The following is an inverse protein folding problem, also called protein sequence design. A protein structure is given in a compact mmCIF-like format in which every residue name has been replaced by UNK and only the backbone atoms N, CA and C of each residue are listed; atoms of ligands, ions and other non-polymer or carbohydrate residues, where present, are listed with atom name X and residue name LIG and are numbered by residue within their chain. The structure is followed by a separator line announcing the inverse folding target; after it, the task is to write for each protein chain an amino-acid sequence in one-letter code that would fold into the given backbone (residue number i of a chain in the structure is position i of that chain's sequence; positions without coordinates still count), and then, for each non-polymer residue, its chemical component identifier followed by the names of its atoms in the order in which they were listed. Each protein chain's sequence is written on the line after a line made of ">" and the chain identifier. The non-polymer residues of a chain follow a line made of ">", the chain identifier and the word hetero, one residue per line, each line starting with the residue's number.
data_IF_514490412812
#
_entry.id   IF_514490412812
#
_cell.length_a   1.000
_cell.length_b   1.000
_cell.length_c   1.000
_cell.angle_alpha   90.00
_cell.angle_beta   90.00
_cell.angle_gamma   90.00
#
_symmetry.space_group_name_H-M   'P 1'
#
loop_
_entity.id
_entity.type
_entity.pdbx_description
1 polymer ?
#
# COMPACT_ATOMS: atom_id res chain seq x y z
N UNK A 1 15.76 20.85 2.68
CA UNK A 1 15.07 21.14 3.80
C UNK A 1 13.13 20.83 2.62
N UNK A 2 13.05 20.19 2.58
CA UNK A 2 11.19 20.36 2.42
C UNK A 2 9.98 19.29 2.56
N UNK A 3 10.59 18.24 3.52
CA UNK A 3 10.08 16.68 3.63
C UNK A 3 9.17 17.16 5.17
N UNK A 4 9.26 17.91 5.60
CA UNK A 4 8.10 18.23 7.01
C UNK A 4 6.72 18.15 6.08
N UNK A 5 5.96 19.07 5.29
CA UNK A 5 4.72 19.62 4.98
C UNK A 5 4.11 18.22 4.82
N UNK A 6 4.11 16.98 4.62
CA UNK A 6 3.55 15.76 4.68
C UNK A 6 3.52 15.28 6.05
N UNK A 7 3.94 15.51 6.98
CA UNK A 7 3.40 14.58 8.46
C UNK A 7 2.05 15.48 8.94
N UNK A 8 1.89 16.73 8.55
CA UNK A 8 0.54 16.78 8.93
C UNK A 8 -0.42 16.86 7.53
N UNK A 9 -0.68 15.56 7.29
CA UNK A 9 -1.64 15.36 6.76
C UNK A 9 -3.30 15.94 6.86
N UNK A 10 -3.15 16.17 8.31
CA UNK A 10 -4.83 16.78 8.85
C UNK A 10 -5.19 18.29 8.35
N UNK A 11 -3.72 19.07 7.84
CA UNK A 11 -3.77 20.05 6.78
C UNK A 11 -4.04 20.15 5.38
N UNK A 12 -4.11 18.69 4.90
CA UNK A 12 -4.03 18.73 3.49
C UNK A 12 -5.69 17.96 2.95
N UNK A 13 -6.13 18.17 2.43
CA UNK A 13 -7.44 18.26 2.02
C UNK A 13 -6.93 17.43 0.38
N UNK A 14 -7.40 16.27 -0.24
CA UNK A 14 -7.18 15.45 -1.54
C UNK A 14 -8.70 15.98 -1.49
N UNK A 15 -8.80 15.88 -2.96
CA UNK A 15 -9.63 16.66 -3.90
C UNK A 15 -9.86 15.70 -5.16
N UNK A 16 -10.73 14.20 -5.32
CA UNK A 16 -10.83 13.02 -6.20
C UNK A 16 -11.75 14.49 -7.18
N UNK A 17 -11.38 14.28 -8.39
CA UNK A 17 -11.47 14.92 -9.28
C UNK A 17 -11.92 13.92 -10.91
N UNK A 18 -11.37 13.26 -11.09
CA UNK A 18 -11.74 12.07 -11.88
C UNK A 18 -10.96 10.46 -11.62
N UNK A 19 -12.18 9.77 -12.17
CA UNK A 19 -11.54 8.39 -12.25
C UNK A 19 -11.91 7.78 -13.42
N UNK A 20 -10.40 7.13 -14.47
CA UNK A 20 -11.02 6.13 -15.35
C UNK A 20 -10.30 4.86 -15.18
N UNK A 21 -11.32 3.92 -15.47
CA UNK A 21 -10.69 2.36 -15.86
C UNK A 21 -10.55 2.19 -17.34
N UNK A 22 -9.57 1.42 -17.52
CA UNK A 22 -8.71 1.11 -18.77
C UNK A 22 -8.58 -0.61 -18.34
N UNK A 23 -9.75 -1.47 -19.66
CA UNK A 23 -9.08 -2.38 -19.26
C UNK A 23 -8.85 -2.85 -21.05
N UNK A 24 -8.10 -3.13 -21.55
CA UNK A 24 -7.64 -3.69 -23.00
C UNK A 24 -7.35 -5.32 -22.62
N UNK A 25 -7.84 -5.90 -23.77
CA UNK A 25 -7.37 -7.44 -24.35
C UNK A 25 -6.23 -7.69 -25.70
N UNK A 26 -5.15 -7.99 -25.39
CA UNK A 26 -4.09 -7.76 -26.62
C UNK A 26 -3.49 -6.87 -27.03
N UNK A 27 -2.76 -6.02 -25.77
CA UNK A 27 -2.16 -4.49 -25.69
C UNK A 27 -0.59 -4.77 -26.34
N UNK A 28 -0.99 -5.04 -27.50
CA UNK A 28 0.56 -4.20 -28.37
C UNK A 28 0.67 -2.93 -28.91
N UNK A 29 0.17 -2.39 -28.01
CA UNK A 29 -0.05 -1.01 -28.69
C UNK A 29 -0.31 -0.14 -27.28
N UNK A 30 1.35 0.61 -26.88
CA UNK A 30 1.26 1.57 -25.63
C UNK A 30 0.14 2.39 -25.50
N UNK A 31 -0.25 2.29 -23.75
CA UNK A 31 -1.55 3.32 -23.35
C UNK A 31 -0.83 4.35 -22.54
N UNK A 32 -0.61 5.28 -24.29
CA UNK A 32 -0.92 6.86 -23.70
C UNK A 32 -1.79 7.20 -22.75
N UNK A 33 -1.40 7.92 -21.17
CA UNK A 33 -1.74 8.38 -20.22
C UNK A 33 -2.00 10.16 -20.38
N UNK A 34 -2.65 10.97 -20.75
CA UNK A 34 -2.90 12.24 -21.15
C UNK A 34 -3.61 12.50 -19.99
N UNK A 35 -2.87 13.52 -18.93
CA UNK A 35 -2.95 14.17 -17.55
C UNK A 35 -3.10 15.23 -17.54
N UNK A 36 -4.30 16.00 -16.69
CA UNK A 36 -4.78 17.81 -16.74
C UNK A 36 -3.70 18.37 -15.97
N UNK A 37 -3.62 19.57 -16.48
CA UNK A 37 -2.86 20.56 -16.30
C UNK A 37 -3.35 21.27 -14.35
N UNK A 38 -2.15 20.74 -13.21
CA UNK A 38 -2.49 21.13 -12.04
C UNK A 38 -2.69 19.87 -11.05
N UNK A 39 -3.23 18.70 -11.77
CA UNK A 39 -4.00 17.29 -10.76
C UNK A 39 -2.54 16.45 -10.94
N UNK A 40 -2.54 15.79 -10.08
CA UNK A 40 -1.78 14.22 -9.60
C UNK A 40 -2.69 13.51 -10.19
N UNK A 41 -1.78 12.16 -10.81
CA UNK A 41 -2.74 10.63 -10.97
C UNK A 41 -2.19 9.83 -10.34
N UNK A 42 -3.22 9.14 -9.57
CA UNK A 42 -2.70 7.94 -8.97
C UNK A 42 -3.16 6.96 -10.26
N UNK A 43 -2.11 6.11 -10.97
CA UNK A 43 -2.36 4.55 -11.76
C UNK A 43 -2.17 3.61 -10.46
N UNK A 44 -3.38 2.79 -10.65
CA UNK A 44 -3.53 1.54 -9.70
C UNK A 44 -3.44 0.44 -11.41
N UNK A 45 -2.73 -0.86 -11.21
CA UNK A 45 -1.78 -1.90 -12.19
C UNK A 45 -3.12 -2.61 -11.49
N UNK A 46 -4.36 -2.98 -11.81
CA UNK A 46 -5.44 -4.13 -11.26
C UNK A 46 -5.21 -5.68 -11.66
N UNK A 47 -4.71 -5.81 -13.10
CA UNK A 47 -4.25 -6.64 -13.62
C UNK A 47 -3.20 -6.73 -14.57
N UNK A 48 -2.42 -7.58 -15.08
CA UNK A 48 -1.05 -7.86 -15.93
C UNK A 48 0.03 -7.10 -15.72
N UNK A 49 1.12 -7.14 -16.37
CA UNK A 49 2.43 -6.88 -15.84
C UNK A 49 2.63 -5.89 -17.66
N UNK A 50 3.51 -5.12 -17.49
CA UNK A 50 4.14 -4.13 -17.95
C UNK A 50 5.47 -3.02 -17.76
N UNK A 51 5.94 -2.44 -18.55
CA UNK A 51 6.76 -1.57 -17.92
C UNK A 51 6.10 0.21 -18.35
N UNK A 52 5.97 0.59 -17.14
CA UNK A 52 5.69 2.17 -17.03
C UNK A 52 6.86 3.53 -18.05
N UNK A 53 6.76 3.89 -18.74
CA UNK A 53 7.65 4.91 -19.19
C UNK A 53 6.81 6.36 -18.58
N UNK A 54 7.74 7.33 -17.75
CA UNK A 54 7.10 8.85 -17.35
C UNK A 54 8.76 9.22 -16.94
N UNK A 55 8.81 10.15 -17.44
CA UNK A 55 9.65 11.62 -17.36
C UNK A 55 11.18 11.06 -17.51
N UNK A 56 11.33 10.09 -18.78
CA UNK A 56 12.58 9.56 -19.40
C UNK A 56 12.80 8.48 -18.70
N UNK A 57 11.90 7.74 -17.60
CA UNK A 57 12.65 6.80 -16.95
C UNK A 57 11.45 5.33 -16.97
N UNK A 58 11.91 4.61 -16.91
CA UNK A 58 11.22 3.23 -17.62
C UNK A 58 11.20 2.14 -15.63
N UNK A 59 9.94 1.72 -15.37
CA UNK A 59 9.65 1.24 -14.46
C UNK A 59 8.61 0.14 -14.41
N UNK A 60 9.02 -0.84 -14.23
CA UNK A 60 8.59 -2.96 -14.47
C UNK A 60 7.44 -2.46 -13.31
N UNK A 61 6.23 -2.34 -14.22
CA UNK A 61 4.93 -3.00 -13.08
C UNK A 61 4.02 -3.86 -13.23
N UNK A 62 3.46 -4.58 -11.68
CA UNK A 62 2.59 -6.07 -12.18
C UNK A 62 1.57 -5.12 -11.41
N UNK A 63 0.56 -6.66 -11.31
CA UNK A 63 -0.73 -6.33 -10.74
C UNK A 63 -0.41 -6.22 -9.10
N UNK A 64 -0.98 -5.28 -8.31
CA UNK A 64 -0.83 -4.66 -7.23
C UNK A 64 0.19 -3.75 -7.34
N UNK A 65 0.32 -3.05 -8.23
CA UNK A 65 1.33 -1.47 -8.22
C UNK A 65 0.37 -0.19 -8.20
N UNK A 66 0.49 0.10 -7.40
CA UNK A 66 0.48 2.08 -7.23
C UNK A 66 1.55 2.86 -7.74
N UNK A 67 1.57 3.93 -9.30
CA UNK A 67 2.76 4.80 -9.37
C UNK A 67 1.15 6.20 -8.90
N UNK A 68 2.44 6.91 -8.39
CA UNK A 68 1.49 8.64 -8.38
C UNK A 68 2.49 9.41 -9.10
N UNK A 69 1.86 9.61 -10.35
CA UNK A 69 2.52 11.04 -11.06
C UNK A 69 2.25 12.32 -10.99
N UNK A 70 3.28 12.90 -10.56
CA UNK A 70 3.37 14.52 -10.77
C UNK A 70 2.07 15.08 -11.58
N UNK A 71 1.65 15.96 -11.52
CA UNK A 71 0.65 17.35 -12.56
C UNK A 71 1.59 17.10 -13.49
N UNK A 72 1.05 17.11 -14.67
CA UNK A 72 1.47 17.41 -16.37
C UNK A 72 2.52 16.19 -16.94
N UNK A 73 2.61 15.55 -15.88
CA UNK A 73 3.38 14.16 -16.21
C UNK A 73 2.92 13.54 -17.36
N UNK A 74 3.66 13.40 -17.98
CA UNK A 74 3.27 12.56 -19.63
C UNK A 74 3.79 10.61 -19.17
N UNK A 75 2.85 9.50 -19.08
CA UNK A 75 2.96 7.96 -18.95
C UNK A 75 2.81 7.70 -20.08
N UNK A 76 3.74 6.75 -20.43
CA UNK A 76 3.58 5.61 -21.23
C UNK A 76 3.44 4.12 -20.74
N UNK A 77 2.29 3.43 -20.72
CA UNK A 77 2.26 2.56 -20.16
C UNK A 77 2.53 0.89 -21.26
N UNK A 78 3.40 0.27 -21.41
CA UNK A 78 3.72 -0.60 -22.69
C UNK A 78 3.48 -2.38 -21.96
N UNK A 79 2.35 -2.74 -22.29
CA UNK A 79 1.88 -4.21 -21.51
C UNK A 79 2.67 -4.98 -21.98
N UNK A 80 2.91 -6.20 -21.16
CA UNK A 80 3.66 -7.48 -21.65
C UNK A 80 3.01 -8.68 -21.83
N UNK A 81 3.25 -9.56 -22.86
CA UNK A 81 2.12 -10.55 -22.89
C UNK A 81 0.48 -9.93 -23.17
N UNK A 82 -0.19 -11.25 -23.79
CA UNK A 82 -1.19 -11.55 -24.02
C UNK A 82 -2.49 -11.11 -23.79
N UNK A 83 -2.12 -11.18 -22.10
CA UNK A 83 -3.34 -10.88 -20.80
C UNK A 83 -3.84 -9.80 -21.02
N UNK A 84 -4.92 -9.71 -20.60
CA UNK A 84 -5.80 -8.37 -20.37
C UNK A 84 -4.86 -7.91 -18.91
N UNK A 85 -4.89 -6.54 -19.61
CA UNK A 85 -4.71 -5.68 -18.72
C UNK A 85 -5.68 -4.95 -18.09
N UNK A 86 -5.70 -4.61 -16.59
CA UNK A 86 -6.33 -3.99 -16.42
C UNK A 86 -5.94 -2.43 -15.34
N UNK A 87 -6.33 -1.59 -15.39
CA UNK A 87 -5.63 -0.30 -14.78
C UNK A 87 -6.96 0.65 -14.20
N UNK A 88 -6.57 1.54 -13.12
CA UNK A 88 -7.29 2.64 -12.66
C UNK A 88 -6.50 3.83 -12.93
N UNK A 89 -7.25 4.79 -13.08
CA UNK A 89 -6.59 6.24 -13.18
C UNK A 89 -7.42 6.95 -12.01
N UNK A 90 -7.32 7.81 -11.19
CA UNK A 90 -7.75 8.69 -10.25
C UNK A 90 -6.71 10.01 -10.37
N UNK A 91 -8.00 10.75 -10.82
CA UNK A 91 -6.80 12.55 -11.01
C UNK A 91 -7.26 13.08 -9.65
N UNK A 92 -6.41 14.04 -8.70
CA UNK A 92 -6.77 14.37 -7.52
C UNK A 92 -6.06 15.63 -7.61
N UNK A 93 -6.64 16.71 -6.63
CA UNK A 93 -5.95 18.01 -6.72
C UNK A 93 -5.59 17.65 -4.50
N UNK A 94 -4.50 18.26 -4.74
CA UNK A 94 -3.86 18.33 -2.96
C UNK A 94 -4.17 20.08 -2.79
N UNK A 95 -5.11 20.51 -1.72
CA UNK A 95 -5.10 21.81 -1.50
C UNK A 95 -4.52 21.90 0.29
N UNK A 96 -4.00 22.98 0.24
CA UNK A 96 -3.73 23.28 1.83
C UNK A 96 -5.24 23.80 2.87
N UNK A 97 -5.78 23.44 3.91
CA UNK A 97 -6.66 24.17 4.88
C UNK A 97 -5.82 25.21 5.20
N UNK A 98 -6.50 26.41 4.33
CA UNK A 98 -5.88 27.94 5.23
C UNK A 98 -6.97 28.46 6.42
N UNK A 99 -7.58 28.07 7.21
CA UNK A 99 -8.41 28.44 8.43
C UNK A 99 -7.72 28.88 8.73
N UNK A 100 -6.42 29.43 8.36
CA UNK A 100 -5.45 30.38 9.68
C UNK A 100 -5.08 31.44 8.88
N UNK A 101 -4.99 31.65 7.52
CA UNK A 101 -4.88 33.02 6.38
C UNK A 101 -6.02 33.73 6.03
N UNK A 102 -5.61 34.78 6.08
CA UNK A 102 -6.71 35.95 5.58
C UNK A 102 -6.78 35.55 3.73
N UNK A 103 -8.45 35.62 3.67
CA UNK A 103 -8.92 36.02 2.46
C UNK A 103 -8.15 36.51 1.32
N UNK A 104 -7.65 35.21 0.30
CA UNK A 104 -6.70 35.63 -1.37
C UNK A 104 -6.84 34.52 -1.96
N UNK A 105 -7.38 34.87 -3.24
CA UNK A 105 -7.54 33.83 -4.09
C UNK A 105 -6.82 32.15 -3.87
N UNK A 106 -7.80 31.35 -3.66
CA UNK A 106 -7.59 29.91 -3.23
C UNK A 106 -6.98 29.09 -4.65
N UNK A 107 -5.24 29.39 -4.52
CA UNK A 107 -4.80 28.50 -6.07
C UNK A 107 -4.53 26.69 -5.09
N UNK A 108 -4.69 25.64 -6.00
CA UNK A 108 -4.24 24.61 -5.44
C UNK A 108 -2.68 24.64 -5.91
N UNK A 109 -2.07 24.90 -4.75
CA UNK A 109 -0.28 24.50 -4.14
C UNK A 109 -0.09 23.31 -5.06
N UNK A 110 0.49 23.23 -5.65
CA UNK A 110 1.17 21.66 -6.31
C UNK A 110 2.30 21.31 -5.25
N UNK A 111 2.06 20.76 -4.11
CA UNK A 111 2.99 20.66 -3.32
C UNK A 111 3.49 18.92 -3.34
N UNK A 112 5.06 19.07 -3.53
CA UNK A 112 5.64 17.89 -4.17
C UNK A 112 5.18 16.53 -3.26
N UNK A 113 4.62 15.42 -3.79
CA UNK A 113 4.06 14.33 -2.83
C UNK A 113 5.20 13.11 -2.24
N UNK A 114 6.00 13.69 -1.13
CA UNK A 114 6.34 12.24 -0.94
C UNK A 114 6.37 10.99 -1.52
N UNK A 115 7.63 10.53 -2.02
CA UNK A 115 7.98 9.16 -3.26
C UNK A 115 7.02 9.19 -4.50
N UNK A 116 6.39 10.21 -4.82
CA UNK A 116 5.62 10.61 -6.31
C UNK A 116 6.99 10.01 -6.82
N UNK A 117 6.30 9.31 -7.95
CA UNK A 117 7.48 9.42 -9.04
C UNK A 117 8.11 8.21 -8.79
N UNK A 118 7.93 7.03 -7.86
CA UNK A 118 7.83 5.71 -7.57
C UNK A 118 7.32 4.44 -7.72
N UNK A 119 7.42 3.53 -8.02
CA UNK A 119 5.85 2.66 -8.07
C UNK A 119 6.34 2.12 -6.70
N UNK A 120 4.61 1.81 -5.86
CA UNK A 120 4.72 1.11 -4.78
C UNK A 120 4.01 0.06 -4.60
N UNK A 121 4.00 -1.04 -3.99
CA UNK A 121 3.46 -2.78 -4.45
C UNK A 121 2.90 -2.27 -2.91
N UNK A 122 1.23 -2.70 -3.73
CA UNK A 122 -0.23 -2.86 -2.35
C UNK A 122 -0.35 -4.61 -3.05
N UNK A 123 -0.94 -5.51 -1.83
CA UNK A 123 -1.40 -6.75 -2.05
C UNK A 123 -2.39 -6.76 -3.12
N UNK A 124 -2.69 -7.39 -4.04
CA UNK A 124 -3.07 -7.18 -5.48
C UNK A 124 -5.15 -7.48 -5.15
N UNK A 125 -5.24 -8.13 -4.43
CA UNK A 125 -6.38 -8.87 -4.00
C UNK A 125 -7.20 -7.30 -3.22
N UNK A 126 -6.17 -6.37 -2.80
CA UNK A 126 -7.06 -5.23 -2.13
C UNK A 126 -6.90 -3.97 -2.63
N UNK A 127 -5.36 -3.69 -3.48
CA UNK A 127 -5.93 -2.73 -4.67
C UNK A 127 -6.81 -3.24 -5.66
N UNK A 128 -7.16 -4.26 -6.28
CA UNK A 128 -8.40 -4.28 -6.95
C UNK A 128 -9.79 -4.43 -6.27
N UNK A 129 -10.28 -4.62 -4.99
CA UNK A 129 -11.36 -4.59 -4.09
C UNK A 129 -11.24 -2.64 -4.30
N UNK A 130 -10.12 -1.79 -3.71
CA UNK A 130 -10.45 -0.69 -3.07
C UNK A 130 -10.40 0.27 -4.71
N UNK A 131 -10.00 -0.13 -5.76
CA UNK A 131 -9.76 0.72 -6.97
C UNK A 131 -11.44 0.40 -7.56
N UNK A 132 -11.66 -0.76 -8.02
CA UNK A 132 -13.04 -0.89 -7.91
C UNK A 132 -13.91 0.16 -7.39
N UNK A 133 -14.17 -0.07 -5.86
CA UNK A 133 -15.00 0.49 -4.93
C UNK A 133 -15.40 1.89 -5.35
N UNK A 134 -14.19 2.99 -5.41
CA UNK A 134 -14.04 3.86 -5.78
C UNK A 134 -14.23 4.47 -7.42
N UNK A 135 -13.67 3.65 -8.00
CA UNK A 135 -14.36 4.01 -9.87
C UNK A 135 -15.67 3.39 -9.73
N UNK A 136 -16.19 2.68 -9.23
CA UNK A 136 -17.62 2.03 -9.50
C UNK A 136 -18.12 3.04 -8.54
N UNK A 137 -18.27 3.57 -7.28
CA UNK A 137 -18.70 4.71 -6.47
C UNK A 137 -19.11 5.75 -7.73
N UNK A 138 -17.88 6.62 -8.02
CA UNK A 138 -17.65 7.92 -8.85
C UNK A 138 -18.83 7.82 -10.04
N UNK A 139 -18.58 6.77 -10.52
CA UNK A 139 -19.17 6.36 -11.78
C UNK A 139 -20.89 5.77 -11.80
N UNK A 140 -21.17 6.42 -10.28
CA UNK A 140 -22.97 5.95 -9.99
C UNK A 140 -23.88 7.46 -10.64
N UNK A 141 -25.28 6.45 -10.22
CA UNK A 141 -26.28 7.47 -10.89
C UNK A 141 -26.25 8.70 -9.81
N UNK A 142 -26.13 8.56 -8.59
CA UNK A 142 -26.51 8.96 -7.64
C UNK A 142 -25.83 10.18 -7.30
N UNK A 143 -26.12 11.64 -6.87
CA UNK A 143 -25.30 12.37 -6.27
C UNK A 143 -24.93 11.68 -4.62
N UNK A 144 -25.09 10.90 -4.38
CA UNK A 144 -24.73 10.24 -2.86
C UNK A 144 -23.43 9.23 -3.30
N UNK A 145 -23.54 8.32 -4.48
CA UNK A 145 -22.53 7.07 -4.35
C UNK A 145 -21.49 8.06 -5.37
N UNK A 146 -21.65 9.36 -5.89
CA UNK A 146 -20.37 10.17 -6.36
C UNK A 146 -19.81 11.19 -5.37
N UNK A 147 -20.50 11.19 -4.38
CA UNK A 147 -19.67 11.58 -2.91
C UNK A 147 -18.81 10.56 -2.14
N UNK A 148 -19.66 9.38 -2.09
CA UNK A 148 -18.90 8.01 -1.38
C UNK A 148 -17.81 7.50 -1.92
N UNK A 149 -17.68 8.39 -3.56
CA UNK A 149 -16.25 7.96 -4.27
C UNK A 149 -15.29 8.60 -3.55
N UNK A 150 -15.24 9.93 -2.84
CA UNK A 150 -13.87 10.55 -2.14
C UNK A 150 -14.08 9.88 -1.07
N UNK A 151 -14.56 9.20 -0.48
CA UNK A 151 -14.46 8.15 1.34
C UNK A 151 -13.70 7.13 0.31
N UNK A 152 -13.77 6.41 -0.35
CA UNK A 152 -13.48 5.53 -0.69
C UNK A 152 -11.86 5.63 -1.88
N UNK A 153 -11.56 6.67 -2.12
CA UNK A 153 -10.34 7.22 -2.59
C UNK A 153 -9.44 7.67 -1.35
N UNK A 154 -9.88 8.41 -0.29
CA UNK A 154 -9.52 8.81 0.99
C UNK A 154 -9.01 7.31 1.38
N UNK A 155 -9.67 6.79 1.11
CA UNK A 155 -9.08 4.90 1.82
C UNK A 155 -7.77 4.43 1.17
N UNK A 156 -8.28 4.46 0.00
CA UNK A 156 -6.60 4.04 -1.18
C UNK A 156 -5.37 5.29 -0.70
N UNK A 157 -5.57 6.37 -0.34
CA UNK A 157 -4.49 7.23 -0.29
C UNK A 157 -4.42 6.94 1.21
N UNK A 158 -5.02 6.71 2.28
CA UNK A 158 -4.65 6.42 3.14
C UNK A 158 -3.44 5.12 3.51
N UNK A 159 -3.57 4.38 2.54
CA UNK A 159 -2.88 2.78 2.38
C UNK A 159 -1.86 3.24 1.87
N UNK A 160 -1.58 3.72 0.73
CA UNK A 160 -0.64 4.59 0.29
C UNK A 160 0.37 5.26 0.89
N UNK A 161 -0.23 6.37 1.64
CA UNK A 161 0.52 6.99 2.96
C UNK A 161 0.91 6.17 4.11
N UNK A 162 0.42 5.20 4.29
CA UNK A 162 0.57 4.30 5.26
C UNK A 162 2.02 3.37 4.95
N UNK A 163 1.94 2.81 3.95
CA UNK A 163 3.29 2.25 2.95
C UNK A 163 4.21 3.57 2.82
N UNK A 164 4.09 4.39 2.26
CA UNK A 164 5.55 5.27 2.28
C UNK A 164 5.67 6.13 3.68
N UNK A 165 4.69 6.59 5.14
CA UNK A 165 5.18 6.37 5.82
C UNK A 165 5.84 5.65 6.79
N UNK A 166 5.74 4.47 6.43
CA UNK A 166 6.25 2.81 7.37
C UNK A 166 7.62 3.10 7.34
N UNK A 167 7.92 3.72 8.93
CA UNK A 167 9.39 3.62 8.89
C UNK A 167 9.92 2.38 9.10
N UNK A 168 11.17 1.93 8.51
CA UNK A 168 12.38 0.46 8.40
C UNK A 168 11.99 -0.15 10.02
N UNK A 169 11.55 1.10 10.76
CA UNK A 169 10.84 0.00 12.66
C UNK A 169 9.72 -0.54 12.37
N UNK A 170 9.02 0.17 11.68
CA UNK A 170 7.25 -0.14 12.17
C UNK A 170 7.06 -1.65 10.85
N UNK A 171 7.71 -1.68 9.85
CA UNK A 171 7.99 -3.06 8.78
C UNK A 171 8.25 -4.23 9.46
N UNK A 172 9.37 -3.91 9.96
CA UNK A 172 10.14 -4.88 11.14
C UNK A 172 9.55 -5.21 11.93
N UNK A 173 8.47 -4.16 12.71
CA UNK A 173 8.07 -4.60 14.24
C UNK A 173 6.42 -5.18 13.51
N UNK A 174 5.81 -5.41 12.51
CA UNK A 174 4.90 -5.76 11.75
C UNK A 174 5.30 -7.30 11.69
N UNK A 175 6.76 -7.73 10.74
CA UNK A 175 6.99 -8.78 10.25
C UNK A 175 7.66 -9.63 12.01
N UNK A 176 7.63 -9.03 12.98
CA UNK A 176 8.11 -9.73 13.86
C UNK A 176 6.93 -10.16 14.71
N UNK A 177 5.40 -9.05 14.74
CA UNK A 177 4.14 -9.84 15.15
C UNK A 177 3.59 -10.88 14.26
N UNK A 178 3.80 -10.70 12.68
CA UNK A 178 3.23 -11.74 12.17
C UNK A 178 4.16 -13.12 12.39
N UNK A 179 5.05 -13.17 12.74
CA UNK A 179 6.28 -13.98 12.74
C UNK A 179 5.98 -14.66 14.20
N UNK A 180 5.25 -14.22 15.34
CA UNK A 180 4.90 -14.23 16.85
C UNK A 180 3.57 -14.87 16.47
N UNK A 181 2.71 -14.60 15.71
CA UNK A 181 1.47 -15.17 16.06
C UNK A 181 1.11 -16.49 15.04
N UNK A 182 2.45 -16.84 13.96
CA UNK A 182 2.39 -17.64 13.35
C UNK A 182 3.09 -19.19 14.18
N UNK A 183 4.33 -18.94 15.09
CA UNK A 183 4.43 -19.05 15.99
C UNK A 183 3.44 -20.15 16.82
N UNK A 184 2.86 -19.15 17.47
CA UNK A 184 1.48 -19.43 18.11
C UNK A 184 0.83 -20.82 17.88
N UNK A 185 0.76 -20.60 16.91
CA UNK A 185 -0.64 -21.02 15.82
C UNK A 185 0.23 -22.30 15.13
N UNK A 186 1.66 -22.58 15.21
CA UNK A 186 2.66 -23.43 14.58
C UNK A 186 3.19 -24.45 15.53
N UNK A 187 3.33 -24.23 16.80
CA UNK A 187 4.24 -24.52 17.27
C UNK A 187 4.50 -26.21 17.82
N UNK A 188 3.67 -26.99 17.23
CA UNK A 188 3.39 -28.41 17.23
C UNK A 188 4.60 -29.04 16.10
N UNK A 189 5.06 -27.92 15.16
CA UNK A 189 5.62 -28.23 14.06
C UNK A 189 7.31 -28.10 14.26
N UNK A 190 7.81 -29.15 13.91
CA UNK A 190 9.51 -28.54 13.60
C UNK A 190 10.13 -26.91 12.89
N UNK A 191 9.59 -26.18 14.01
CA UNK A 191 10.38 -24.65 13.88
C UNK A 191 11.91 -24.91 14.15
N UNK A 192 12.56 -24.24 13.25
CA UNK A 192 13.83 -23.38 13.18
C UNK A 192 13.89 -22.05 13.13
N UNK A 193 15.05 -21.69 13.14
CA UNK A 193 15.45 -20.08 13.12
C UNK A 193 15.75 -19.47 11.72
N UNK A 194 15.76 -20.58 10.80
CA UNK A 194 16.19 -20.63 9.72
C UNK A 194 14.54 -20.31 8.59
N UNK A 195 14.05 -21.30 9.29
CA UNK A 195 12.57 -21.32 8.72
C UNK A 195 11.88 -20.14 9.43
N UNK A 196 12.25 -19.53 10.14
CA UNK A 196 11.24 -18.50 10.53
C UNK A 196 11.92 -17.44 9.82
N UNK A 197 13.00 -17.51 9.76
CA UNK A 197 13.89 -16.21 8.64
C UNK A 197 13.27 -16.24 7.50
N UNK A 198 13.22 -17.19 6.67
CA UNK A 198 12.77 -17.64 5.61
C UNK A 198 11.08 -16.71 5.46
N UNK A 199 10.13 -17.07 6.13
CA UNK A 199 8.91 -16.61 6.54
C UNK A 199 8.68 -14.78 6.78
N UNK A 200 9.59 -14.42 7.53
CA UNK A 200 10.15 -12.91 7.58
C UNK A 200 10.98 -12.17 6.63
N UNK A 201 11.36 -12.80 5.68
CA UNK A 201 12.58 -12.35 5.06
C UNK A 201 13.94 -11.62 5.50
N UNK A 202 13.53 -11.70 6.71
CA UNK A 202 15.05 -11.53 7.46
C UNK A 202 16.12 -12.20 7.75
N UNK A 203 17.74 -11.86 7.64
CA UNK A 203 18.48 -12.51 8.08
C UNK A 203 18.35 -13.70 9.17
N UNK A 204 18.59 -14.75 9.42
CA UNK A 204 18.67 -15.60 11.16
C UNK A 204 18.48 -14.72 11.65
N UNK A 205 20.57 -14.04 11.98
CA UNK A 205 21.35 -13.34 12.82
C UNK A 205 20.43 -12.14 13.40
N UNK A 206 19.98 -11.47 12.12
CA UNK A 206 19.30 -10.05 12.69
C UNK A 206 18.18 -10.32 13.26
N UNK A 207 16.93 -11.59 12.86
CA UNK A 207 15.85 -11.87 13.49
C UNK A 207 16.15 -12.36 14.87
N UNK A 208 17.58 -12.94 14.97
CA UNK A 208 17.14 -13.57 16.52
C UNK A 208 17.68 -12.11 17.45
N UNK A 209 18.55 -11.67 17.18
CA UNK A 209 18.41 -9.87 17.87
C UNK A 209 17.63 -9.14 17.81
N UNK A 210 16.34 -8.73 16.90
CA UNK A 210 15.18 -7.26 17.15
C UNK A 210 14.18 -8.74 18.04
N UNK A 211 14.17 -10.13 17.45
CA UNK A 211 13.26 -10.64 18.01
C UNK A 211 12.81 -10.81 19.94
N UNK A 212 14.06 -10.82 20.15
CA UNK A 212 15.15 -10.63 21.41
C UNK A 212 14.95 -9.33 22.15
N UNK A 213 15.19 -8.34 21.26
CA UNK A 213 14.62 -6.45 21.30
C UNK A 213 13.34 -6.65 21.51
N UNK A 214 12.62 -6.98 20.84
CA UNK A 214 10.99 -6.55 20.97
C UNK A 214 10.62 -7.27 22.26
N UNK A 215 10.57 -8.83 22.19
CA UNK A 215 10.01 -9.79 23.52
C UNK A 215 11.11 -10.12 24.24
N UNK A 216 12.30 -9.84 24.19
CA UNK A 216 13.07 -9.80 25.42
C UNK A 216 13.31 -11.51 25.81
N UNK A 217 13.42 -12.62 24.83
CA UNK A 217 13.25 -13.52 24.75
C UNK A 217 14.19 -14.11 23.36
N UNK A 218 14.59 -15.31 23.15
CA UNK A 218 14.77 -15.46 21.82
C UNK A 218 13.81 -16.76 21.02
N UNK A 219 13.75 -16.27 19.83
CA UNK A 219 12.87 -16.96 19.10
C UNK A 219 12.53 -18.36 19.38
N UNK A 220 13.52 -19.47 19.37
CA UNK A 220 13.24 -20.95 19.71
C UNK A 220 13.60 -21.09 21.53
N UNK A 221 13.33 -20.13 22.02
CA UNK A 221 13.09 -20.29 23.55
C UNK A 221 11.77 -19.84 23.55
N UNK A 222 11.00 -18.49 23.51
CA UNK A 222 9.35 -18.66 22.89
C UNK A 222 9.03 -19.68 22.62
N UNK A 223 9.67 -20.38 21.51
CA UNK A 223 8.48 -21.56 20.88
C UNK A 223 8.82 -22.60 22.06
N UNK A 224 9.82 -22.67 22.63
CA UNK A 224 10.31 -24.07 23.86
C UNK A 224 9.24 -23.52 25.07
N UNK A 225 9.48 -22.55 25.41
CA UNK A 225 8.40 -21.60 26.96
C UNK A 225 6.98 -22.17 26.06
N UNK A 226 6.39 -21.74 25.28
CA UNK A 226 4.85 -21.93 24.86
C UNK A 226 4.86 -23.77 24.14
N UNK A 227 5.78 -24.30 23.95
CA UNK A 227 5.24 -26.00 24.02
C UNK A 227 5.09 -26.40 25.83
N UNK A 228 5.86 -25.95 26.43
CA UNK A 228 5.86 -26.27 27.88
C UNK A 228 4.59 -25.84 28.42
N UNK A 229 4.05 -24.55 28.18
CA UNK A 229 2.90 -23.61 28.61
C UNK A 229 1.25 -24.94 27.98
N UNK A 230 1.55 -24.99 26.66
CA UNK A 230 0.65 -25.68 26.65
C UNK A 230 0.06 -27.34 26.77
N UNK A 231 1.41 -28.22 27.15
CA UNK A 231 1.46 -29.16 27.54
C UNK A 231 0.92 -29.10 29.08
N UNK A 232 1.34 -28.57 29.82
CA UNK A 232 0.84 -27.99 31.32
C UNK A 232 -0.87 -27.64 31.33
N UNK A 233 -1.51 -27.08 30.10
CA UNK A 233 -2.71 -26.93 30.16
C UNK A 233 -3.56 -28.00 30.12
N UNK A 234 -2.85 -28.67 28.97
CA UNK A 234 -3.80 -29.91 28.71
C UNK A 234 -3.69 -31.26 29.37
N UNK A 235 -2.66 -31.13 30.24
CA UNK A 235 -3.04 -32.04 31.53
C UNK A 235 -3.95 -31.61 32.92
N UNK A 236 -3.62 -30.33 32.89
CA UNK A 236 -5.12 -29.78 34.29
C UNK A 236 -6.52 -30.01 33.96
N UNK A 237 -6.61 -30.03 32.59
CA UNK A 237 -8.03 -30.08 31.85
C UNK A 237 -8.59 -31.78 31.57
N UNK A 238 -7.72 -32.43 31.70
CA UNK A 238 -7.54 -34.12 31.80
C UNK A 238 -8.10 -34.63 32.77
N UNK A 239 -7.84 -33.92 34.32
CA UNK A 239 -8.31 -34.30 35.36
C UNK A 239 -9.59 -34.30 36.44
N UNK A 240 -10.37 -33.42 35.70
CA UNK A 240 -11.83 -33.19 35.98
C UNK A 240 -12.44 -33.82 35.39
N UNK A 241 -12.55 -34.49 34.65
CA UNK A 241 -13.58 -35.42 33.87
C UNK A 241 -13.67 -36.45 34.25
#
# INVERSE_FOLDING_TARGET
>A
MQADGWKELDHLWFKLRRAKRIAKSNAQVGISLSQGKGSYTLLAVTEGRGVLLTDGQAFGVEEGTIYVAEPAASMTLLPEGEATTELYLFSFDVMRDRTREMAGESRAELLPMPQAGKPLRIPPVSLSAMSRAAYGSMTGQSGLERFRSQFMFQELLHRVFNEWMAEPSDELNIALEHLRTYIEQHYYEPLSVKRLAGLSKISPRHLVQMFKDKYKVEPMEYVRTLRVQRRKAKTMTAGQA
#
